data_IF_479080131901
#
_entry.id   IF_479080131901
#
_cell.length_a   1.000
_cell.length_b   1.000
_cell.length_c   1.000
_cell.angle_alpha   90.00
_cell.angle_beta   90.00
_cell.angle_gamma   90.00
#
_symmetry.space_group_name_H-M   'P 1'
#
loop_
_entity.id
_entity.type
_entity.pdbx_description
1 polymer ?
#
# COMPACT_ATOMS: atom_id res chain seq x y z
N UNK A 1 -4.72 -0.33 -9.04
CA UNK A 1 -6.04 -0.27 -8.51
C UNK A 1 -6.66 0.96 -7.89
N UNK A 2 -7.80 1.14 -7.73
CA UNK A 2 -8.52 2.39 -6.98
C UNK A 2 -9.80 2.08 -6.48
N UNK A 3 -10.10 2.94 -4.81
CA UNK A 3 -11.03 2.76 -3.95
C UNK A 3 -12.00 3.85 -4.53
N UNK A 4 -13.22 2.80 -4.31
CA UNK A 4 -14.54 4.61 -5.05
C UNK A 4 -15.60 4.06 -4.31
N UNK A 5 -16.62 4.23 -4.60
CA UNK A 5 -18.09 4.65 -4.30
C UNK A 5 -18.81 3.57 -5.33
N UNK A 6 -19.82 2.84 -4.63
CA UNK A 6 -20.65 2.05 -5.70
C UNK A 6 -21.77 3.33 -6.93
N UNK A 7 -21.85 4.53 -6.74
CA UNK A 7 -22.36 5.50 -7.33
C UNK A 7 -21.13 5.84 -8.89
N UNK A 8 -19.70 5.24 -8.15
CA UNK A 8 -18.68 6.05 -9.14
C UNK A 8 -18.28 5.23 -8.95
N UNK A 9 -18.00 3.73 -9.48
CA UNK A 9 -17.80 3.01 -9.86
C UNK A 9 -18.18 2.69 -11.61
N UNK A 10 -18.70 3.04 -11.89
CA UNK A 10 -18.84 2.53 -13.55
C UNK A 10 -17.68 3.65 -14.35
N UNK A 11 -17.62 4.85 -13.37
CA UNK A 11 -16.81 5.50 -14.18
C UNK A 11 -15.16 5.15 -14.41
N UNK A 12 -14.95 3.47 -13.60
CA UNK A 12 -13.68 3.20 -14.16
C UNK A 12 -13.58 2.09 -14.80
N UNK A 13 -14.58 1.84 -15.27
CA UNK A 13 -15.55 0.81 -16.28
C UNK A 13 -14.29 0.89 -17.67
N UNK A 14 -13.80 -0.40 -17.92
CA UNK A 14 -12.85 -0.62 -19.17
C UNK A 14 -11.41 -0.13 -18.23
N UNK A 15 -11.13 0.30 -17.48
CA UNK A 15 -9.60 0.35 -16.63
C UNK A 15 -9.58 -0.97 -16.56
N UNK A 16 -7.98 -1.29 -16.28
CA UNK A 16 -7.37 -2.73 -16.16
C UNK A 16 -7.04 -2.39 -14.94
N UNK A 17 -7.67 -2.29 -13.75
CA UNK A 17 -7.60 -1.83 -12.35
C UNK A 17 -8.37 -2.67 -11.41
N UNK A 18 -7.68 -3.30 -10.48
CA UNK A 18 -8.68 -3.56 -8.94
C UNK A 18 -9.63 -2.14 -8.67
N UNK A 19 -10.90 -2.50 -8.42
CA UNK A 19 -11.76 -1.57 -8.51
C UNK A 19 -11.92 -2.09 -6.31
N UNK A 20 -12.21 -1.28 -6.01
CA UNK A 20 -12.41 -1.56 -4.70
C UNK A 20 -13.54 -0.82 -4.10
N UNK A 21 -14.68 -1.16 -4.01
CA UNK A 21 -16.06 -0.40 -3.73
C UNK A 21 -16.11 -0.01 -2.04
N UNK A 22 -16.18 0.79 -1.29
CA UNK A 22 -16.47 0.91 0.00
C UNK A 22 -17.74 0.47 0.22
N UNK A 23 -18.32 0.34 0.23
CA UNK A 23 -19.83 -0.60 -0.03
C UNK A 23 -19.79 -1.84 0.76
N UNK A 24 -18.90 -2.70 -0.50
CA UNK A 24 -18.57 -3.76 -0.44
C UNK A 24 -17.76 -4.19 0.81
N UNK A 25 -17.10 -3.46 1.35
CA UNK A 25 -16.05 -3.61 2.34
C UNK A 25 -16.94 -3.87 3.41
N UNK A 26 -18.87 -3.55 3.96
CA UNK A 26 -19.04 -3.66 4.91
C UNK A 26 -18.75 -4.89 5.63
N UNK A 27 -19.45 -6.28 5.06
CA UNK A 27 -18.83 -7.43 5.33
C UNK A 27 -17.62 -7.94 6.00
N UNK A 28 -16.98 -7.57 5.36
CA UNK A 28 -15.33 -8.27 5.63
C UNK A 28 -14.63 -7.30 6.16
N UNK A 29 -14.96 -5.88 6.87
CA UNK A 29 -14.28 -5.16 8.29
C UNK A 29 -14.98 -5.30 9.24
N UNK A 30 -15.93 -5.72 9.52
CA UNK A 30 -16.82 -6.35 10.52
C UNK A 30 -16.35 -6.72 11.33
N UNK A 31 -16.36 -6.51 12.11
CA UNK A 31 -15.42 -7.09 13.60
C UNK A 31 -13.77 -6.77 13.61
N UNK A 32 -13.31 -6.22 12.68
CA UNK A 32 -11.85 -5.70 12.60
C UNK A 32 -11.97 -4.67 13.49
N UNK A 33 -10.52 -4.03 14.43
CA UNK A 33 -10.24 -3.26 15.30
C UNK A 33 -10.41 -1.75 14.97
N UNK A 34 -11.22 -1.08 15.19
CA UNK A 34 -11.05 0.61 14.97
C UNK A 34 -9.91 1.22 15.55
N UNK A 35 -9.36 0.60 16.37
CA UNK A 35 -7.97 1.12 16.93
C UNK A 35 -7.04 0.95 15.93
N UNK A 36 -5.62 2.07 16.24
CA UNK A 36 -4.67 2.11 14.96
C UNK A 36 -3.68 0.60 15.09
N UNK A 37 -2.98 0.66 14.07
CA UNK A 37 -2.29 -0.77 13.57
C UNK A 37 -1.05 -0.32 14.97
N UNK A 38 -0.31 -1.67 15.36
CA UNK A 38 0.83 -0.54 16.26
C UNK A 38 1.80 -0.65 15.67
N UNK A 39 2.52 0.39 15.66
CA UNK A 39 3.87 0.86 15.13
C UNK A 39 4.63 -0.11 14.70
N UNK A 40 4.95 0.50 13.34
CA UNK A 40 6.07 -0.40 12.82
C UNK A 40 7.66 -0.87 13.79
N UNK A 41 8.14 -1.76 13.91
CA UNK A 41 9.24 -2.03 15.00
C UNK A 41 10.51 -1.82 14.00
N UNK A 42 11.07 -1.01 14.32
CA UNK A 42 12.48 0.34 14.01
C UNK A 42 13.18 -0.62 12.73
N UNK A 43 13.37 -1.77 12.98
CA UNK A 43 14.00 -2.60 12.00
C UNK A 43 13.36 -3.32 10.63
N UNK A 44 12.03 -2.85 10.92
CA UNK A 44 11.29 -3.62 9.55
C UNK A 44 11.59 -2.57 8.56
N UNK A 45 10.86 -3.17 7.27
CA UNK A 45 11.20 -2.17 5.69
C UNK A 45 10.23 -1.16 6.28
N UNK A 46 10.41 0.34 5.96
CA UNK A 46 9.70 0.78 5.17
C UNK A 46 9.67 1.37 3.85
N UNK A 47 10.69 1.12 3.24
CA UNK A 47 10.17 1.22 1.67
C UNK A 47 11.19 0.57 1.17
N UNK A 48 11.18 0.55 -0.45
CA UNK A 48 12.33 0.38 -1.24
C UNK A 48 13.01 1.04 -1.91
N UNK A 49 14.20 1.23 -2.21
CA UNK A 49 14.53 2.46 -3.37
C UNK A 49 15.35 1.67 -4.42
N UNK A 50 14.90 1.88 -5.86
CA UNK A 50 15.49 1.27 -7.03
C UNK A 50 16.61 2.05 -7.09
N UNK A 51 18.07 1.71 -7.54
CA UNK A 51 18.78 2.04 -8.19
C UNK A 51 19.70 1.59 -9.51
N UNK A 52 19.94 2.01 -10.42
CA UNK A 52 20.80 1.39 -11.68
C UNK A 52 21.68 0.49 -10.91
N UNK A 53 21.91 -0.63 -11.73
CA UNK A 53 22.79 -1.37 -11.16
C UNK A 53 23.39 -1.59 -12.58
N UNK A 54 25.07 -2.14 -12.06
CA UNK A 54 25.79 -2.39 -12.98
C UNK A 54 25.99 -4.08 -14.08
N UNK A 55 25.18 -4.14 -13.70
CA UNK A 55 24.36 -5.31 -14.34
C UNK A 55 23.62 -5.33 -15.44
N UNK A 56 23.00 -3.65 -15.82
CA UNK A 56 21.51 -3.80 -16.31
C UNK A 56 20.42 -4.31 -15.64
N UNK A 57 20.33 -4.77 -14.68
CA UNK A 57 19.19 -4.68 -13.45
C UNK A 57 18.97 -4.04 -12.16
N UNK A 58 17.92 -3.28 -12.30
CA UNK A 58 18.06 -2.36 -11.14
C UNK A 58 18.17 -2.97 -10.16
N UNK A 59 19.04 -2.66 -8.59
CA UNK A 59 18.37 -3.45 -7.48
C UNK A 59 17.63 -2.68 -6.64
N UNK A 60 16.90 -3.22 -5.56
CA UNK A 60 16.06 -2.57 -5.07
C UNK A 60 16.83 -2.76 -3.29
N UNK A 61 16.78 -1.61 -2.65
CA UNK A 61 17.89 -1.50 -1.60
C UNK A 61 16.37 -0.97 -0.36
N UNK A 62 16.44 -1.88 0.32
CA UNK A 62 15.27 -2.12 1.48
C UNK A 62 15.58 -0.87 2.66
N UNK A 63 14.86 0.00 2.82
CA UNK A 63 15.28 1.17 4.15
C UNK A 63 14.14 0.24 4.66
N UNK A 64 15.24 -0.01 6.07
CA UNK A 64 14.27 0.72 7.62
C UNK A 64 13.41 1.68 7.91
N UNK A 65 12.57 1.45 9.03
CA UNK A 65 12.24 3.03 9.44
C UNK A 65 12.98 3.66 10.47
N UNK A 66 14.14 2.69 11.09
CA UNK A 66 15.14 3.45 11.71
C UNK A 66 16.03 4.53 10.99
N UNK A 67 16.28 3.97 9.68
CA UNK A 67 17.01 4.85 8.96
C UNK A 67 16.35 6.46 8.83
N UNK A 68 14.76 6.34 8.47
CA UNK A 68 14.08 6.91 7.91
C UNK A 68 13.98 8.51 9.25
N UNK A 69 13.83 8.00 10.35
CA UNK A 69 13.85 8.51 11.74
C UNK A 69 15.27 9.85 12.14
N UNK A 70 15.90 9.11 11.35
CA UNK A 70 17.91 9.74 11.84
C UNK A 70 18.60 10.88 11.24
N UNK A 71 17.63 12.15 10.64
CA UNK A 71 18.24 12.92 9.99
C UNK A 71 18.59 13.82 10.56
#
# INVERSE_FOLDING_TARGET
AAITTTELADRLAGHDLLVVDISDLGGAVQGQPATALPAPAADEVAYIIYTSGTTGTPKGVAIPHRNVTRL
#
